data_IF_625625048963
#
_entry.id   IF_625625048963
#
_cell.length_a   1.000
_cell.length_b   1.000
_cell.length_c   1.000
_cell.angle_alpha   90.00
_cell.angle_beta   90.00
_cell.angle_gamma   90.00
#
_symmetry.space_group_name_H-M   'P 1'
#
loop_
_entity.id
_entity.type
_entity.pdbx_description
1 polymer ?
#
# COMPACT_ATOMS: atom_id res chain seq x y z
N UNK A 1 -27.33 5.93 8.33
CA UNK A 1 -26.61 4.93 8.60
C UNK A 1 -26.89 4.80 10.11
N UNK A 2 -26.99 3.59 10.76
CA UNK A 2 -27.71 3.41 11.96
C UNK A 2 -26.87 3.97 13.30
N UNK A 3 -27.33 3.69 14.21
CA UNK A 3 -26.49 4.61 15.26
C UNK A 3 -25.61 3.52 15.83
N UNK A 4 -25.46 2.52 15.75
CA UNK A 4 -24.07 1.22 15.98
C UNK A 4 -23.01 1.50 14.96
N UNK A 5 -23.56 1.56 13.54
CA UNK A 5 -22.45 2.07 12.48
C UNK A 5 -21.50 3.16 12.88
N UNK A 6 -22.27 4.65 13.32
CA UNK A 6 -21.62 6.20 13.79
C UNK A 6 -20.96 5.51 14.81
N UNK A 7 -21.75 4.67 16.02
CA UNK A 7 -20.71 4.82 17.17
C UNK A 7 -19.13 4.27 16.98
N UNK A 8 -19.53 2.70 16.31
CA UNK A 8 -18.08 2.55 15.34
C UNK A 8 -17.05 3.35 15.01
N UNK A 9 -17.97 3.70 13.82
CA UNK A 9 -16.79 5.15 12.68
C UNK A 9 -16.12 5.86 13.93
N UNK A 10 -16.74 6.14 14.93
CA UNK A 10 -16.57 7.27 15.88
C UNK A 10 -15.15 6.69 16.82
N UNK A 11 -15.47 5.61 17.24
CA UNK A 11 -14.85 4.40 18.30
C UNK A 11 -12.94 4.12 17.28
N UNK A 12 -13.21 4.11 15.64
CA UNK A 12 -11.92 3.76 14.79
C UNK A 12 -11.43 5.29 14.48
N UNK A 13 -12.03 6.04 14.19
CA UNK A 13 -11.36 7.74 14.10
C UNK A 13 -10.80 8.11 15.35
N UNK A 14 -11.31 7.66 16.60
CA UNK A 14 -11.04 7.91 18.23
C UNK A 14 -9.72 7.62 18.13
N UNK A 15 -9.44 5.95 18.10
CA UNK A 15 -8.29 5.19 17.76
C UNK A 15 -7.01 6.00 16.73
N UNK A 16 -7.39 5.99 15.54
CA UNK A 16 -6.75 6.66 14.80
C UNK A 16 -5.60 8.22 15.17
N UNK A 17 -6.64 8.88 15.93
CA UNK A 17 -6.17 10.46 15.84
C UNK A 17 -5.87 10.46 17.58
N UNK A 18 -6.16 9.07 18.04
CA UNK A 18 -5.75 9.40 19.90
C UNK A 18 -6.22 10.34 20.45
N UNK A 19 -7.89 10.57 20.49
CA UNK A 19 -8.82 11.43 20.60
C UNK A 19 -9.79 11.01 20.56
N UNK A 20 -10.93 12.04 21.63
CA UNK A 20 -12.37 11.58 22.00
C UNK A 20 -13.23 12.48 20.80
N UNK A 21 -12.86 13.53 20.32
CA UNK A 21 -13.24 14.48 19.57
C UNK A 21 -12.10 14.10 18.46
N UNK A 22 -12.82 13.16 17.05
CA UNK A 22 -12.39 13.24 15.78
C UNK A 22 -12.68 14.69 14.99
N UNK A 23 -11.11 14.98 14.13
CA UNK A 23 -10.92 15.97 13.82
C UNK A 23 -12.18 16.51 12.61
N UNK A 24 -12.16 15.50 11.61
CA UNK A 24 -13.49 15.52 10.58
C UNK A 24 -14.66 16.31 11.00
N UNK A 25 -15.08 15.64 12.21
CA UNK A 25 -16.15 16.66 12.78
C UNK A 25 -16.12 18.03 12.76
N UNK A 26 -15.08 18.81 13.21
CA UNK A 26 -14.96 20.05 13.43
C UNK A 26 -14.63 20.54 12.27
N UNK A 27 -13.92 20.18 11.48
CA UNK A 27 -12.98 20.49 10.28
C UNK A 27 -14.16 20.48 8.81
N UNK A 28 -15.57 19.86 8.79
CA UNK A 28 -16.23 19.94 8.25
C UNK A 28 -18.06 20.77 8.44
N UNK A 29 -17.90 20.98 10.09
CA UNK A 29 -19.02 21.14 9.95
C UNK A 29 -19.65 22.39 9.71
N UNK A 30 -18.92 23.67 9.43
CA UNK A 30 -19.66 24.93 8.61
C UNK A 30 -19.98 24.74 7.32
N UNK A 31 -19.09 23.65 6.72
CA UNK A 31 -19.44 23.43 5.21
C UNK A 31 -20.06 22.19 4.49
N UNK A 32 -19.81 21.28 5.50
CA UNK A 32 -20.09 19.76 5.00
C UNK A 32 -20.29 18.50 5.87
N UNK A 33 -21.35 19.35 6.97
CA UNK A 33 -21.29 18.22 7.95
C UNK A 33 -22.08 17.12 7.48
N UNK A 34 -22.79 16.63 6.35
CA UNK A 34 -23.03 15.73 6.11
C UNK A 34 -22.01 14.93 5.44
N UNK A 35 -21.09 15.48 4.74
CA UNK A 35 -19.87 14.71 4.17
C UNK A 35 -18.98 14.02 5.33
N UNK A 36 -19.06 14.91 6.51
CA UNK A 36 -18.71 14.50 7.70
C UNK A 36 -18.81 12.95 8.30
N UNK A 37 -20.38 13.31 8.51
CA UNK A 37 -21.13 12.09 8.67
C UNK A 37 -21.51 10.53 7.88
N UNK A 38 -21.07 10.82 6.60
CA UNK A 38 -21.14 9.76 5.51
C UNK A 38 -19.23 9.21 5.71
N UNK A 39 -18.80 10.27 6.33
CA UNK A 39 -16.94 9.33 5.88
C UNK A 39 -17.17 8.74 6.98
N UNK A 40 -17.51 9.23 8.37
CA UNK A 40 -17.75 8.36 9.69
C UNK A 40 -18.74 6.84 9.65
N UNK A 41 -19.40 7.22 9.27
CA UNK A 41 -20.66 6.21 9.02
C UNK A 41 -19.78 5.20 7.76
N UNK A 42 -19.74 5.08 6.73
CA UNK A 42 -19.37 4.37 5.37
C UNK A 42 -18.04 3.68 5.85
N UNK A 43 -16.98 4.94 5.97
CA UNK A 43 -15.42 4.73 6.20
C UNK A 43 -14.87 4.00 7.15
N UNK A 44 -15.59 4.57 8.43
CA UNK A 44 -14.88 4.14 9.45
C UNK A 44 -15.78 3.13 10.31
N UNK A 45 -17.17 3.37 10.30
CA UNK A 45 -18.24 2.69 10.64
C UNK A 45 -18.57 1.13 9.74
N UNK A 46 -18.03 1.50 8.34
CA UNK A 46 -19.01 0.17 7.98
C UNK A 46 -17.57 -0.68 6.85
N UNK A 47 -16.82 0.45 6.84
CA UNK A 47 -15.26 -0.72 6.20
C UNK A 47 -14.32 -1.28 7.38
N UNK A 48 -14.07 0.02 7.74
CA UNK A 48 -12.71 -0.49 8.98
C UNK A 48 -13.20 -1.32 9.74
N UNK A 49 -14.14 -2.13 10.47
CA UNK A 49 -14.92 -2.90 11.19
C UNK A 49 -14.55 -4.39 10.52
N UNK A 50 -14.47 -3.99 9.06
CA UNK A 50 -14.85 -5.54 8.27
C UNK A 50 -13.30 -6.37 8.68
N UNK A 51 -13.29 -7.92 9.05
CA UNK A 51 -12.42 -8.58 9.15
C UNK A 51 -11.36 -8.80 8.24
N UNK A 52 -10.13 -9.71 8.28
CA UNK A 52 -9.83 -10.20 6.87
C UNK A 52 -8.30 -8.92 7.09
N UNK A 53 -8.47 -7.35 6.89
CA UNK A 53 -7.39 -6.74 7.88
C UNK A 53 -7.26 -6.16 9.18
N UNK A 54 -6.20 -6.38 9.47
CA UNK A 54 -5.97 -4.87 10.79
C UNK A 54 -5.77 -3.93 11.03
N UNK A 55 -5.68 -3.13 11.48
CA UNK A 55 -6.00 -1.65 11.48
C UNK A 55 -4.65 -1.26 10.84
N UNK A 56 -3.47 -1.93 11.46
CA UNK A 56 -1.93 -1.82 11.16
C UNK A 56 -2.12 -1.72 9.54
N UNK A 57 -2.60 -3.22 8.99
CA UNK A 57 -2.81 -3.07 7.51
C UNK A 57 -3.42 -2.34 6.63
N UNK A 58 -4.87 -1.73 7.42
CA UNK A 58 -5.48 -0.69 6.74
C UNK A 58 -4.56 0.46 6.34
N UNK A 59 -4.08 1.04 7.58
CA UNK A 59 -3.38 2.12 7.53
C UNK A 59 -2.17 1.87 6.61
N UNK A 60 -1.47 1.30 6.52
CA UNK A 60 -0.50 0.76 5.31
C UNK A 60 -1.32 1.06 3.72
N UNK A 61 -1.78 0.08 3.46
CA UNK A 61 -2.90 0.13 2.61
C UNK A 61 -3.24 1.52 2.00
N UNK A 62 -4.13 2.42 2.81
CA UNK A 62 -4.73 3.60 2.46
C UNK A 62 -3.55 4.86 2.80
N UNK A 63 -1.97 4.76 3.18
CA UNK A 63 -1.28 5.57 3.16
C UNK A 63 -0.24 5.45 1.70
N UNK A 64 -0.28 4.11 0.93
CA UNK A 64 0.86 3.26 0.01
C UNK A 64 -0.51 4.45 -0.84
N UNK A 65 -2.39 4.28 -0.77
CA UNK A 65 -2.47 4.84 -2.08
C UNK A 65 -2.48 5.94 -2.19
N UNK A 66 -2.98 6.88 -1.28
CA UNK A 66 -2.41 7.98 -0.73
C UNK A 66 -1.16 8.66 -1.43
N UNK A 67 -0.14 8.05 -1.31
CA UNK A 67 0.96 8.58 -1.67
C UNK A 67 1.38 8.15 -3.15
N UNK A 68 0.64 7.19 -3.48
CA UNK A 68 0.72 6.73 -5.06
C UNK A 68 0.26 7.80 -6.09
N UNK A 69 -1.23 8.28 -5.59
CA UNK A 69 -2.39 9.25 -6.10
C UNK A 69 -1.59 10.78 -6.15
N UNK A 70 -0.57 11.32 -5.53
CA UNK A 70 -0.11 12.53 -5.35
C UNK A 70 -1.19 13.47 -4.78
N UNK A 71 -0.13 14.58 -4.88
CA UNK A 71 -1.26 15.72 -4.66
C UNK A 71 -2.42 15.78 -3.17
N UNK A 72 -1.96 14.74 -2.48
CA UNK A 72 -3.19 14.27 -0.88
C UNK A 72 -2.48 14.55 0.20
N UNK A 73 -1.33 15.60 0.22
CA UNK A 73 -0.58 15.57 1.63
C UNK A 73 -1.73 15.78 3.00
N UNK A 74 -2.47 16.40 2.95
CA UNK A 74 -3.77 16.54 4.19
C UNK A 74 -4.25 15.12 4.47
N UNK A 75 -4.15 14.54 3.39
CA UNK A 75 -4.90 13.13 3.98
C UNK A 75 -3.74 12.21 4.17
N UNK A 76 -2.62 11.93 3.40
CA UNK A 76 -2.30 11.31 3.84
C UNK A 76 -1.07 11.73 4.75
N UNK A 77 -1.16 12.36 5.40
CA UNK A 77 -0.12 12.77 7.22
C UNK A 77 -1.23 12.42 8.13
N UNK A 78 -2.49 12.54 8.12
CA UNK A 78 -3.50 12.03 8.78
C UNK A 78 -3.68 10.85 8.95
N UNK A 79 -3.33 10.12 7.71
CA UNK A 79 -3.36 8.49 8.22
C UNK A 79 -1.84 7.92 8.16
N UNK A 80 -0.68 9.26 7.86
CA UNK A 80 0.57 8.09 8.66
C UNK A 80 0.97 8.82 9.73
N UNK A 81 0.10 9.50 10.68
CA UNK A 81 0.18 9.42 12.33
C UNK A 81 -0.77 8.67 12.53
N UNK A 82 -1.87 8.31 11.80
CA UNK A 82 -2.80 6.92 12.40
C UNK A 82 -2.26 6.03 12.32
N UNK A 83 -1.59 5.46 11.30
CA UNK A 83 -0.37 4.34 11.09
C UNK A 83 0.66 4.24 12.08
N UNK A 84 0.89 5.16 12.50
CA UNK A 84 1.96 5.16 13.75
C UNK A 84 1.34 4.46 14.85
N UNK A 85 -0.57 5.04 15.27
CA UNK A 85 -1.09 5.12 16.33
C UNK A 85 -1.47 3.34 16.70
N UNK A 86 -1.78 2.96 15.04
CA UNK A 86 -1.94 1.59 14.82
C UNK A 86 -0.76 0.65 15.02
N UNK A 87 0.24 1.18 15.33
CA UNK A 87 1.61 0.09 15.48
C UNK A 87 2.48 0.08 14.12
N UNK A 88 2.32 0.82 13.27
CA UNK A 88 3.73 1.15 12.39
C UNK A 88 4.39 1.73 12.69
N UNK A 89 5.96 1.19 12.58
CA UNK A 89 7.25 1.81 12.82
C UNK A 89 7.28 3.07 11.79
N UNK A 90 7.93 4.02 12.19
CA UNK A 90 8.98 5.27 11.74
C UNK A 90 9.53 4.48 10.17
N UNK A 91 10.67 3.34 10.68
CA UNK A 91 11.12 2.56 9.13
C UNK A 91 10.43 1.84 8.43
N UNK A 92 9.02 1.38 8.79
CA UNK A 92 8.06 0.99 7.93
C UNK A 92 7.45 1.41 6.86
N UNK A 93 7.09 2.96 7.61
CA UNK A 93 6.67 3.30 6.99
C UNK A 93 7.64 4.59 6.19
N UNK A 94 8.99 4.90 6.30
CA UNK A 94 9.98 5.20 5.69
C UNK A 94 10.15 4.08 4.20
N UNK A 95 9.90 2.45 4.52
CA UNK A 95 10.60 1.91 3.67
C UNK A 95 9.49 2.01 2.70
N UNK A 96 8.45 2.05 3.26
CA UNK A 96 6.86 2.01 2.14
C UNK A 96 7.01 3.11 0.89
N UNK A 97 7.88 4.23 1.74
CA UNK A 97 7.85 5.25 0.67
C UNK A 97 9.19 5.17 -0.67
N UNK A 98 10.41 4.33 0.28
CA UNK A 98 11.29 3.65 -0.88
C UNK A 98 10.54 2.94 -1.70
N UNK A 99 9.75 1.78 -1.24
CA UNK A 99 8.89 0.78 -2.15
C UNK A 99 8.23 1.48 -3.56
N UNK A 100 7.36 2.54 -2.69
CA UNK A 100 6.70 3.06 -3.96
C UNK A 100 7.27 3.90 -4.81
N UNK A 101 8.90 4.03 -4.90
CA UNK A 101 9.45 4.23 -6.04
C UNK A 101 9.83 3.93 -7.36
N UNK A 102 9.22 2.29 -7.24
CA UNK A 102 9.17 1.16 -8.32
C UNK A 102 7.81 1.48 -9.11
N UNK A 103 6.97 1.89 -8.28
CA UNK A 103 5.66 1.98 -8.73
C UNK A 103 4.87 3.22 -8.79
N UNK A 104 5.33 4.41 -7.85
CA UNK A 104 4.27 5.44 -8.79
C UNK A 104 5.55 7.10 -8.61
N UNK A 105 6.85 5.70 -8.58
CA UNK A 105 8.32 7.19 -9.47
C UNK A 105 8.74 7.57 -8.08
N UNK A 106 10.03 8.62 -8.32
CA UNK A 106 10.98 9.17 -7.29
C UNK A 106 9.81 10.35 -6.73
N UNK A 107 9.44 11.03 -7.42
CA UNK A 107 8.64 12.71 -7.11
C UNK A 107 7.38 11.81 -6.15
N UNK A 108 6.74 11.23 -6.29
CA UNK A 108 5.64 10.55 -5.19
C UNK A 108 6.32 9.92 -3.79
N UNK A 109 7.68 9.43 -3.78
CA UNK A 109 8.36 8.94 -2.83
C UNK A 109 8.74 9.77 -2.05
N UNK A 110 9.28 10.62 -3.01
CA UNK A 110 10.04 12.31 -2.19
C UNK A 110 9.19 12.90 -1.52
N UNK A 111 8.28 13.15 -2.18
CA UNK A 111 6.79 13.85 -1.29
C UNK A 111 6.39 12.86 0.15
N UNK A 112 6.14 11.53 -0.26
CA UNK A 112 6.00 10.66 1.01
C UNK A 112 6.42 10.67 2.18
N UNK A 113 8.41 10.79 1.89
CA UNK A 113 9.48 11.24 3.23
C UNK A 113 9.24 12.44 3.56
N UNK A 114 8.97 13.12 3.06
CA UNK A 114 8.61 14.89 3.06
C UNK A 114 7.05 14.50 4.23
N UNK A 115 6.51 14.21 3.82
CA UNK A 115 4.94 13.99 4.93
C UNK A 115 5.52 13.25 5.91
N UNK A 116 6.03 11.93 6.24
CA UNK A 116 6.46 11.47 7.19
C UNK A 116 7.45 12.04 8.20
N UNK A 117 8.35 12.82 7.77
CA UNK A 117 9.41 14.13 8.23
C UNK A 117 8.72 14.83 9.15
N UNK A 118 7.19 15.37 8.22
CA UNK A 118 6.33 16.32 9.12
C UNK A 118 5.25 15.78 10.12
N UNK A 119 5.07 14.33 9.70
CA UNK A 119 4.06 13.83 11.20
C UNK A 119 5.09 13.24 12.30
N UNK A 120 6.43 12.80 11.80
CA UNK A 120 7.37 11.96 12.89
C UNK A 120 7.75 13.41 13.81
N UNK A 121 8.11 14.25 13.09
CA UNK A 121 8.30 15.60 13.97
C UNK A 121 7.09 16.21 14.72
N UNK A 122 6.11 15.91 14.38
CA UNK A 122 4.80 16.52 15.02
C UNK A 122 4.43 15.52 16.10
N UNK A 123 4.42 14.22 16.26
CA UNK A 123 4.14 12.84 17.01
C UNK A 123 5.30 12.65 17.83
N UNK A 124 6.55 13.75 18.04
CA UNK A 124 7.50 13.32 18.45
C UNK A 124 8.74 12.11 18.55
N UNK A 125 8.16 11.65 17.19
CA UNK A 125 9.37 10.15 17.04
C UNK A 125 10.65 10.85 16.56
N UNK A 126 11.38 10.09 17.02
CA UNK A 126 13.37 10.37 16.60
C UNK A 126 13.51 9.48 15.14
N UNK A 127 13.31 10.64 13.81
CA UNK A 127 14.27 10.29 13.06
C UNK A 127 15.61 9.49 13.35
N UNK A 128 15.83 8.06 13.45
CA UNK A 128 17.20 7.50 13.79
C UNK A 128 17.54 7.39 11.63
N UNK A 129 18.09 8.57 10.96
CA UNK A 129 18.47 8.08 9.79
C UNK A 129 17.79 7.48 8.94
N UNK A 130 16.75 6.94 8.82
CA UNK A 130 16.39 5.57 8.21
C UNK A 130 17.26 3.88 8.70
N UNK A 131 16.96 3.02 8.45
CA UNK A 131 17.80 1.70 8.77
C UNK A 131 18.55 2.46 7.79
N UNK A 132 20.20 3.16 7.66
CA UNK A 132 21.55 2.74 6.71
C UNK A 132 21.43 1.24 6.34
N UNK A 133 20.76 0.66 5.05
CA UNK A 133 20.11 -0.41 4.67
C UNK A 133 21.89 -0.55 4.26
N UNK A 134 22.72 -1.25 4.90
CA UNK A 134 24.08 -1.27 4.59
C UNK A 134 23.49 -2.18 3.12
N UNK A 135 24.95 -1.33 2.24
CA UNK A 135 24.86 -2.25 0.87
C UNK A 135 24.88 -3.54 1.02
N UNK A 136 23.63 -4.11 -0.14
CA UNK A 136 23.49 -5.80 0.88
C UNK A 136 24.94 -6.03 0.08
N UNK A 137 25.15 -6.93 1.25
CA UNK A 137 26.00 -7.63 1.35
C UNK A 137 25.96 -9.24 0.95
N UNK A 138 25.42 -9.02 -0.78
CA UNK A 138 25.00 -9.96 -1.49
C UNK A 138 26.78 -10.69 -2.12
N UNK A 139 26.61 -12.31 -1.68
CA UNK A 139 27.60 -13.18 -2.79
C UNK A 139 27.68 -12.63 -3.90
N UNK A 140 26.39 -12.54 -4.49
CA UNK A 140 26.64 -12.33 -6.38
C UNK A 140 26.02 -10.94 -6.79
N UNK A 141 26.11 -10.58 -7.67
CA UNK A 141 25.77 -9.43 -8.67
C UNK A 141 24.40 -9.21 -8.47
N UNK A 142 23.92 -7.57 -7.94
CA UNK A 142 22.75 -7.01 -7.79
C UNK A 142 21.68 -7.89 -9.12
N UNK A 143 22.33 -7.98 -10.30
CA UNK A 143 21.11 -8.90 -10.93
C UNK A 143 20.77 -10.12 -10.57
N UNK A 144 21.84 -10.99 -9.78
CA UNK A 144 21.65 -12.34 -9.77
C UNK A 144 20.58 -12.46 -7.91
N UNK A 145 20.58 -11.05 -7.31
CA UNK A 145 19.77 -11.01 -6.03
C UNK A 145 18.99 -10.76 -6.64
N UNK A 146 18.14 -9.61 -7.69
CA UNK A 146 17.30 -9.19 -8.28
C UNK A 146 16.41 -10.14 -8.74
N UNK A 147 17.32 -11.41 -9.79
CA UNK A 147 16.56 -12.57 -10.46
C UNK A 147 15.95 -13.73 -9.42
N UNK A 148 16.59 -13.49 -8.01
CA UNK A 148 16.28 -14.57 -7.19
C UNK A 148 15.02 -14.20 -6.44
N UNK A 149 15.37 -12.59 -6.11
CA UNK A 149 13.85 -12.44 -5.45
C UNK A 149 12.45 -12.38 -6.21
N UNK A 150 12.79 -11.80 -7.97
CA UNK A 150 11.60 -11.66 -8.72
C UNK A 150 11.18 -13.34 -8.47
N UNK A 151 11.85 -13.92 -8.80
CA UNK A 151 11.28 -15.43 -9.19
C UNK A 151 10.89 -16.27 -7.34
N UNK A 152 11.19 -15.72 -6.47
CA UNK A 152 10.30 -16.14 -5.15
C UNK A 152 8.95 -15.28 -5.29
N UNK A 153 9.38 -13.99 -5.63
CA UNK A 153 7.40 -13.30 -5.18
C UNK A 153 7.04 -13.38 -6.60
N UNK A 154 7.81 -12.92 -7.78
CA UNK A 154 6.50 -13.04 -8.63
C UNK A 154 6.51 -14.13 -9.50
N UNK A 155 7.65 -15.01 -9.53
CA UNK A 155 7.30 -16.27 -10.42
C UNK A 155 7.02 -16.05 -12.05
N UNK A 156 6.52 -17.12 -12.63
CA UNK A 156 6.32 -17.20 -14.29
C UNK A 156 5.91 -15.75 -14.37
N UNK A 157 5.08 -15.03 -13.61
CA UNK A 157 4.42 -13.86 -13.97
C UNK A 157 5.34 -12.76 -14.06
N UNK A 158 6.52 -12.44 -13.34
CA UNK A 158 7.61 -11.81 -13.66
C UNK A 158 8.51 -12.37 -14.67
N UNK A 159 8.53 -13.28 -15.35
CA UNK A 159 9.29 -13.70 -16.10
C UNK A 159 8.47 -13.30 -17.29
N UNK A 160 7.40 -13.77 -17.71
CA UNK A 160 6.81 -13.36 -18.35
C UNK A 160 6.96 -11.32 -19.24
N UNK A 161 6.93 -10.80 -18.10
CA UNK A 161 7.08 -8.75 -18.16
C UNK A 161 8.43 -9.20 -18.73
N UNK A 162 9.72 -9.75 -18.18
CA UNK A 162 11.06 -9.62 -18.88
C UNK A 162 10.66 -9.79 -20.30
N UNK A 163 10.53 -10.97 -20.88
CA UNK A 163 9.95 -11.52 -22.02
C UNK A 163 9.76 -10.60 -22.99
N UNK A 164 8.44 -9.82 -21.94
CA UNK A 164 7.89 -9.22 -23.43
C UNK A 164 8.65 -7.85 -23.41
N UNK A 165 9.52 -7.48 -22.50
CA UNK A 165 10.30 -6.11 -23.23
C UNK A 165 11.58 -6.70 -23.75
N UNK A 166 11.98 -7.57 -23.88
CA UNK A 166 13.21 -8.21 -24.74
C UNK A 166 14.14 -7.48 -26.27
N UNK A 167 12.73 -7.56 -27.13
CA UNK A 167 12.77 -6.66 -28.54
C UNK A 167 12.49 -5.25 -28.21
N UNK A 168 12.08 -4.94 -27.25
CA UNK A 168 11.37 -3.35 -27.28
C UNK A 168 12.33 -2.29 -26.62
N UNK A 169 12.22 -2.70 -24.99
CA UNK A 169 13.36 -2.17 -24.45
C UNK A 169 13.84 -3.14 -23.26
N UNK A 170 15.30 -3.71 -23.34
CA UNK A 170 15.94 -4.78 -22.76
C UNK A 170 16.46 -4.58 -21.37
N UNK A 171 16.44 -2.71 -21.56
CA UNK A 171 17.26 -2.48 -20.68
C UNK A 171 16.34 -1.78 -19.20
N UNK A 172 15.43 -1.67 -19.60
CA UNK A 172 13.59 -1.55 -18.63
C UNK A 172 14.15 -2.98 -17.92
N UNK A 173 13.75 -4.24 -18.71
CA UNK A 173 13.81 -5.41 -17.87
C UNK A 173 14.83 -5.68 -17.21
N UNK A 174 16.45 -5.24 -17.47
CA UNK A 174 17.45 -5.05 -16.85
C UNK A 174 17.39 -4.09 -15.40
N UNK A 175 16.37 -2.98 -15.74
CA UNK A 175 16.23 -2.18 -14.26
C UNK A 175 15.20 -2.71 -13.69
N UNK A 176 13.81 -3.65 -13.96
CA UNK A 176 13.65 -4.07 -13.26
C UNK A 176 13.93 -5.26 -11.89
N UNK A 177 14.87 -5.88 -12.81
CA UNK A 177 15.39 -7.19 -12.23
C UNK A 177 16.81 -6.39 -10.96
N UNK A 178 17.25 -5.20 -11.48
CA UNK A 178 18.64 -5.00 -10.83
C UNK A 178 18.46 -3.60 -9.88
N UNK A 179 17.70 -3.08 -10.20
CA UNK A 179 16.79 -2.22 -9.48
C UNK A 179 15.86 -2.09 -8.52
N UNK A 180 14.38 -2.63 -8.92
CA UNK A 180 13.39 -3.33 -8.07
C UNK A 180 13.67 -4.25 -7.19
N UNK A 181 13.95 -5.46 -7.97
CA UNK A 181 14.14 -6.80 -7.48
C UNK A 181 15.43 -6.44 -6.52
N UNK A 182 16.19 -6.05 -7.00
CA UNK A 182 18.17 -6.30 -6.90
C UNK A 182 18.31 -5.36 -5.54
N UNK A 183 17.80 -3.73 -5.88
CA UNK A 183 18.16 -2.71 -4.80
C UNK A 183 16.92 -2.72 -3.81
N UNK A 184 15.56 -2.36 -4.04
CA UNK A 184 14.34 -2.31 -3.77
C UNK A 184 13.65 -3.32 -2.87
N UNK A 185 13.37 -4.39 -2.98
CA UNK A 185 12.72 -5.47 -2.86
C UNK A 185 13.77 -6.21 -1.27
N UNK A 186 14.87 -5.73 -1.46
CA UNK A 186 16.12 -6.59 -0.82
C UNK A 186 16.11 -5.54 0.69
N UNK A 187 15.65 -4.52 0.30
CA UNK A 187 15.98 -3.77 1.54
C UNK A 187 14.78 -4.43 2.67
N UNK A 188 15.84 -4.04 4.70
CA UNK A 188 15.17 -4.51 5.63
C UNK A 188 13.97 -3.71 5.89
N UNK A 189 12.88 -3.53 6.69
CA UNK A 189 11.92 -2.61 7.52
C UNK A 189 10.20 -3.30 6.90
N UNK A 190 10.64 -3.83 5.93
CA UNK A 190 8.95 -4.38 5.45
C UNK A 190 9.05 -5.49 4.93
N UNK A 191 8.38 -6.28 5.34
CA UNK A 191 8.14 -8.03 5.27
C UNK A 191 7.61 -7.70 3.70
N UNK A 192 7.59 -9.56 3.06
CA UNK A 192 6.95 -9.15 1.54
C UNK A 192 5.69 -9.29 1.75
N UNK A 193 4.96 -9.62 2.47
CA UNK A 193 3.42 -9.63 2.30
C UNK A 193 2.68 -8.31 2.60
N UNK A 194 3.55 -7.72 3.61
CA UNK A 194 3.44 -6.02 3.54
C UNK A 194 3.78 -5.25 2.02
N UNK A 195 5.14 -5.61 1.55
CA UNK A 195 5.10 -5.30 0.11
C UNK A 195 4.63 -5.34 -0.29
N UNK A 196 3.96 -6.84 -0.90
CA UNK A 196 3.47 -6.78 -2.14
C UNK A 196 1.22 -6.66 -1.77
N UNK A 197 1.24 -6.37 -0.28
CA UNK A 197 0.07 -5.81 0.24
C UNK A 197 -0.31 -4.00 -0.59
N UNK A 198 0.97 -3.02 -0.13
CA UNK A 198 1.16 -1.95 -0.75
C UNK A 198 1.34 -1.60 -1.74
N UNK A 199 1.44 -2.67 -2.42
CA UNK A 199 2.17 -2.57 -4.12
C UNK A 199 0.50 -2.41 -4.99
N UNK A 200 -0.04 -3.93 -4.45
CA UNK A 200 -1.17 -4.28 -4.82
C UNK A 200 -2.05 -2.60 -4.80
N UNK A 201 -2.31 -1.98 -3.62
CA UNK A 201 -3.05 -1.08 -3.10
C UNK A 201 -2.59 0.14 -4.13
N UNK A 202 -1.17 0.63 -3.84
CA UNK A 202 -0.85 1.31 -4.81
C UNK A 202 -1.22 1.13 -6.61
N UNK A 203 -1.40 0.28 -7.15
CA UNK A 203 -1.47 0.17 -8.46
C UNK A 203 -2.60 0.13 -8.28
N UNK A 204 -3.81 -0.34 -7.41
CA UNK A 204 -5.28 -0.19 -7.47
C UNK A 204 -5.33 1.27 -7.51
N UNK A 205 -4.83 2.03 -6.25
CA UNK A 205 -5.35 3.15 -6.40
C UNK A 205 -4.84 4.64 -7.80
N UNK A 206 -3.55 3.84 -8.39
CA UNK A 206 -3.16 4.73 -9.70
C UNK A 206 -4.35 4.37 -10.60
N UNK A 207 -5.01 3.24 -10.69
CA UNK A 207 -5.87 2.67 -11.78
C UNK A 207 -5.31 2.67 -13.22
N UNK A 208 -3.90 2.34 -13.75
CA UNK A 208 -3.41 2.53 -15.25
C UNK A 208 -2.65 1.40 -15.40
N UNK A 209 -2.61 0.70 -14.43
CA UNK A 209 -1.24 -0.50 -14.41
C UNK A 209 -1.66 -1.97 -14.07
N UNK A 210 -2.90 -2.09 -14.81
CA UNK A 210 -3.39 -3.86 -14.78
C UNK A 210 -2.76 -4.69 -15.01
N UNK A 211 -1.51 -5.04 -15.75
CA UNK A 211 -0.87 -6.00 -16.03
C UNK A 211 -0.34 -6.22 -15.06
N UNK A 212 0.35 -5.21 -14.09
CA UNK A 212 1.40 -5.06 -13.22
C UNK A 212 0.62 -5.55 -11.51
N UNK A 213 -0.91 -4.50 -11.90
CA UNK A 213 -1.61 -5.06 -10.68
C UNK A 213 -1.73 -6.65 -10.86
N UNK A 214 -1.93 -7.61 -11.39
CA UNK A 214 -2.19 -8.78 -11.65
C UNK A 214 -0.91 -9.23 -11.02
N UNK A 215 0.14 -8.89 -11.75
CA UNK A 215 1.15 -9.73 -11.51
C UNK A 215 1.36 -10.09 -9.96
N UNK A 216 1.06 -8.42 -9.23
CA UNK A 216 0.94 -8.38 -8.28
C UNK A 216 0.52 -9.02 -6.97
N UNK A 217 -0.54 -9.38 -7.44
CA UNK A 217 -1.71 -10.29 -6.66
C UNK A 217 -1.13 -11.92 -6.65
N UNK A 218 -0.74 -12.31 -7.70
CA UNK A 218 0.15 -13.24 -7.94
C UNK A 218 1.18 -13.36 -6.69
N UNK A 219 1.80 -12.15 -6.80
CA UNK A 219 2.91 -12.21 -5.90
C UNK A 219 2.69 -11.89 -4.28
N UNK A 220 1.32 -11.14 -3.99
CA UNK A 220 1.01 -11.43 -2.82
C UNK A 220 0.79 -12.69 -2.38
N UNK A 221 0.10 -13.72 -2.75
CA UNK A 221 -0.45 -15.32 -3.04
C UNK A 221 0.72 -15.94 -2.79
N UNK A 222 2.06 -15.76 -3.53
CA UNK A 222 2.99 -16.60 -3.46
C UNK A 222 3.87 -16.05 -2.10
N UNK A 223 3.87 -15.27 -1.74
CA UNK A 223 4.82 -14.53 -0.87
C UNK A 223 4.25 -15.03 0.93
N UNK A 224 2.96 -15.91 0.53
CA UNK A 224 1.84 -15.91 1.78
C UNK A 224 0.96 -15.30 2.15
N UNK A 225 0.55 -14.11 1.51
CA UNK A 225 -0.30 -13.23 1.84
C UNK A 225 -2.31 -14.21 1.08
N UNK A 226 -3.30 -13.86 1.90
CA UNK A 226 -4.22 -14.43 1.09
C UNK A 226 -5.04 -13.52 0.64
N UNK A 227 -6.15 -14.67 -0.08
CA UNK A 227 -7.21 -13.98 -0.95
C UNK A 227 -8.03 -12.88 -0.39
N UNK A 228 -8.02 -13.25 1.36
CA UNK A 228 -9.26 -12.36 2.07
C UNK A 228 -8.33 -11.14 2.12
N UNK A 229 -7.01 -10.73 2.39
CA UNK A 229 -6.57 -9.64 2.33
C UNK A 229 -6.54 -9.02 1.78
N UNK A 230 -6.13 -9.57 -0.11
CA UNK A 230 -6.21 -8.61 -1.22
C UNK A 230 -7.89 -8.16 -1.16
N UNK A 231 -8.76 -8.96 -1.10
CA UNK A 231 -10.03 -8.48 -1.34
C UNK A 231 -10.45 -7.76 -0.51
N UNK A 232 -9.45 -7.38 0.74
CA UNK A 232 -10.41 -6.66 1.69
C UNK A 232 -9.58 -5.18 1.69
N UNK A 233 -8.50 -5.28 1.05
CA UNK A 233 -7.71 -4.00 0.82
C UNK A 233 -8.45 -3.44 -0.84
N UNK A 234 -9.05 -4.04 -1.56
CA UNK A 234 -9.59 -3.37 -2.60
C UNK A 234 -10.46 -2.50 -2.53
N UNK A 235 -11.53 -3.61 -1.50
CA UNK A 235 -13.04 -2.98 -0.68
C UNK A 235 -12.86 -1.69 0.11
N UNK A 236 -11.73 -1.40 1.62
CA UNK A 236 -11.20 -0.36 1.71
C UNK A 236 -10.74 0.94 0.66
N UNK A 237 -10.09 0.09 -0.66
CA UNK A 237 -9.84 1.57 -1.19
C UNK A 237 -10.82 1.95 -2.46
N UNK A 238 -11.96 1.21 -1.93
CA UNK A 238 -13.41 2.27 -2.68
C UNK A 238 -13.56 3.34 -1.80
N UNK A 239 -13.30 3.41 -0.86
CA UNK A 239 -13.39 4.76 -0.05
C UNK A 239 -12.02 6.17 -0.56
N UNK A 240 -10.59 5.05 -0.47
CA UNK A 240 -9.45 5.96 -0.75
C UNK A 240 -9.33 6.77 -2.19
N UNK A 241 -9.39 5.58 -3.30
CA UNK A 241 -9.41 5.51 -4.74
C UNK A 241 -10.62 5.80 -5.67
N UNK A 242 -11.89 5.51 -5.09
CA UNK A 242 -13.23 5.42 -5.30
C UNK A 242 -13.58 4.23 -5.90
N UNK A 243 -15.11 4.29 -6.13
CA UNK A 243 -15.60 2.94 -6.78
C UNK A 243 -14.80 2.31 -8.19
N UNK A 244 -14.98 3.08 -8.98
CA UNK A 244 -14.42 2.77 -10.17
C UNK A 244 -13.17 1.98 -10.29
N UNK A 245 -12.05 2.73 -9.91
CA UNK A 245 -11.00 1.76 -9.18
C UNK A 245 -10.93 0.53 -8.61
N UNK A 246 -11.82 0.53 -7.24
CA UNK A 246 -11.72 -0.61 -6.70
C UNK A 246 -12.48 -1.74 -7.63
N UNK A 247 -13.37 -1.22 -8.33
CA UNK A 247 -14.44 -2.58 -8.51
C UNK A 247 -13.46 -3.12 -10.31
N UNK A 248 -12.13 -2.09 -10.62
CA UNK A 248 -11.61 -2.70 -11.91
C UNK A 248 -10.51 -3.94 -11.23
N UNK A 249 -9.95 -3.33 -10.04
CA UNK A 249 -9.53 -3.77 -9.07
C UNK A 249 -10.16 -5.59 -8.30
N UNK A 250 -11.00 -5.07 -8.49
CA UNK A 250 -11.80 -6.47 -7.53
C UNK A 250 -11.89 -7.91 -9.37
N UNK A 251 -12.13 -7.46 -10.94
CA UNK A 251 -12.41 -7.83 -11.46
C UNK A 251 -10.83 -8.44 -11.86
N UNK A 252 -10.28 -7.85 -11.74
CA UNK A 252 -8.25 -8.39 -12.09
C UNK A 252 -8.10 -9.16 -10.99
N UNK A 253 -8.85 -9.10 -9.73
CA UNK A 253 -8.20 -10.43 -8.35
C UNK A 253 -8.91 -11.67 -8.80
N UNK A 254 -10.32 -11.41 -9.58
CA UNK A 254 -11.23 -12.77 -9.82
C UNK A 254 -10.63 -13.23 -11.28
N UNK A 255 -9.80 -12.46 -12.29
CA UNK A 255 -9.17 -13.05 -13.63
C UNK A 255 -7.71 -13.97 -12.75
N UNK A 256 -6.88 -13.30 -11.58
CA UNK A 256 -5.54 -13.94 -11.01
C UNK A 256 -6.39 -15.63 -10.46
N UNK A 257 -7.45 -15.33 -9.62
CA UNK A 257 -7.70 -16.27 -9.01
C UNK A 257 -7.99 -17.35 -9.68
N UNK A 258 -9.11 -17.11 -11.03
CA UNK A 258 -9.49 -18.36 -11.99
C UNK A 258 -8.12 -18.89 -12.32
N UNK A 259 -7.08 -18.00 -12.70
CA UNK A 259 -6.04 -18.40 -13.37
C UNK A 259 -5.42 -19.73 -12.36
N UNK A 260 -5.41 -19.08 -11.10
CA UNK A 260 -4.40 -19.82 -9.44
C UNK A 260 -5.14 -21.09 -9.78
N UNK A 261 -6.77 -21.08 -9.81
CA UNK A 261 -7.48 -22.77 -9.57
C UNK A 261 -7.24 -23.46 -11.00
N UNK A 262 -7.00 -23.33 -12.07
CA UNK A 262 -6.91 -24.00 -13.50
C UNK A 262 -5.43 -24.36 -13.12
N UNK A 263 -4.30 -23.95 -12.52
CA UNK A 263 -3.01 -24.59 -12.11
C UNK A 263 -3.15 -25.47 -11.34
N UNK A 264 -4.35 -25.60 -9.93
CA UNK A 264 -4.05 -26.63 -9.03
C UNK A 264 -5.28 -27.75 -9.41
N UNK A 265 -5.11 -27.99 -10.62
CA UNK A 265 -6.41 -29.12 -10.96
C UNK A 265 -5.07 -29.87 -12.63
#
# INVERSE_FOLDING_TARGET
MNAQTMSLGHAQLAALEQTTEPSILDALRDIAPDLASLAIGFVYGEIYPRPGLDLRQRQLVTVAALAAMGGLEPQLKFHLAGALHAGCTPDELVELMNHLVVYAGFPAALNGVAACRAVFAKEGVAVNGGTQVPAPVSTGSRFDTGLASLREIDGEAGEHVLASLEDIAPDLGRYIIEFAFGDIYTRPGLDLVSRELVTVAALTAMGSAAPQLKVHMHGLLNVGGTQEQMVEAIIHLAAYAGFPRAINAALAAKEVMAARAQRRV
#
